data_IF_498801426737
#
_entry.id   IF_498801426737
#
_cell.length_a   1.000
_cell.length_b   1.000
_cell.length_c   1.000
_cell.angle_alpha   90.00
_cell.angle_beta   90.00
_cell.angle_gamma   90.00
#
_symmetry.space_group_name_H-M   'P 1'
#
loop_
_entity.id
_entity.type
_entity.pdbx_description
1 polymer ?
#
# COMPACT_ATOMS: atom_id res chain seq x y z
N UNK A 1 6.56 -7.78 6.71
CA UNK A 1 7.24 -6.99 5.77
C UNK A 1 8.08 -7.68 4.82
N UNK A 2 7.75 -9.09 5.22
CA UNK A 2 8.40 -10.39 4.14
C UNK A 2 7.94 -9.87 2.57
N UNK A 3 8.96 -11.15 1.45
CA UNK A 3 8.84 -10.98 0.42
C UNK A 3 7.07 -11.59 0.51
N UNK A 4 6.63 -11.33 -0.57
CA UNK A 4 4.83 -11.85 -1.04
C UNK A 4 4.99 -13.36 -0.63
N UNK A 5 6.09 -14.35 -1.27
CA UNK A 5 5.91 -15.72 -1.02
C UNK A 5 6.56 -15.73 0.11
N UNK A 6 7.48 -15.78 0.94
CA UNK A 6 7.56 -16.00 2.76
C UNK A 6 6.16 -15.48 3.39
N UNK A 7 5.92 -14.24 2.93
CA UNK A 7 4.84 -14.08 4.12
C UNK A 7 3.51 -15.05 4.06
N UNK A 8 3.26 -15.27 2.55
CA UNK A 8 2.23 -16.13 1.90
C UNK A 8 2.20 -17.96 2.64
N UNK A 9 3.69 -18.12 3.18
CA UNK A 9 4.01 -19.29 3.50
C UNK A 9 4.20 -19.10 4.64
N UNK A 10 4.23 -18.36 5.87
CA UNK A 10 3.99 -18.33 6.98
C UNK A 10 2.74 -18.19 7.62
N UNK A 11 1.73 -17.17 6.56
CA UNK A 11 0.44 -17.24 6.75
C UNK A 11 -0.30 -18.26 6.32
N UNK A 12 0.07 -19.30 6.09
CA UNK A 12 -1.07 -20.22 5.08
C UNK A 12 0.13 -21.60 6.18
N UNK A 13 0.83 -21.43 7.21
CA UNK A 13 1.72 -22.12 8.13
C UNK A 13 0.83 -21.82 9.48
N UNK A 14 0.22 -20.71 9.40
CA UNK A 14 -0.31 -20.11 10.61
C UNK A 14 -2.00 -20.12 10.19
N UNK A 15 -2.49 -21.03 9.52
CA UNK A 15 -3.79 -21.72 9.23
C UNK A 15 -4.70 -19.82 9.26
N UNK A 16 -4.17 -18.49 8.36
CA UNK A 16 -4.97 -17.83 8.52
C UNK A 16 -5.73 -18.08 7.39
N UNK A 17 -6.88 -17.25 6.96
CA UNK A 17 -7.69 -17.54 5.58
C UNK A 17 -7.70 -16.38 4.97
N UNK A 18 -7.91 -14.66 5.89
CA UNK A 18 -7.55 -13.28 5.63
C UNK A 18 -6.64 -12.34 5.83
N UNK A 19 -6.35 -11.97 5.10
CA UNK A 19 -5.52 -10.70 5.85
C UNK A 19 -5.86 -9.19 5.40
N UNK A 20 -6.04 -8.13 6.11
CA UNK A 20 -7.16 -7.30 5.62
C UNK A 20 -5.94 -5.78 5.96
N UNK A 21 -5.88 -5.10 4.96
CA UNK A 21 -5.47 -3.74 5.46
C UNK A 21 -6.09 -2.30 5.10
N UNK A 22 -5.38 -1.55 5.90
CA UNK A 22 -6.31 -0.36 5.90
C UNK A 22 -6.00 0.95 5.52
N UNK A 23 -5.99 1.25 4.33
CA UNK A 23 -5.60 2.41 3.16
C UNK A 23 -6.37 3.85 3.16
N UNK A 24 -5.61 4.90 3.77
CA UNK A 24 -6.17 6.60 4.24
C UNK A 24 -5.13 7.09 2.94
N UNK A 25 -5.82 8.02 2.16
CA UNK A 25 -5.36 8.77 1.10
C UNK A 25 -6.51 9.82 1.15
N UNK A 26 -5.74 11.06 0.39
CA UNK A 26 -6.52 11.81 -0.38
C UNK A 26 -6.39 11.79 -2.27
N UNK A 27 -8.05 11.49 -2.59
CA UNK A 27 -7.73 11.56 -3.88
C UNK A 27 -7.89 12.57 -4.38
N UNK A 28 -7.29 13.21 -5.80
CA UNK A 28 -6.76 14.29 -6.02
C UNK A 28 -7.51 14.66 -8.02
N UNK A 29 -7.72 13.17 -8.22
CA UNK A 29 -7.87 13.31 -9.58
C UNK A 29 -8.67 11.44 -9.98
N UNK A 30 -9.17 11.43 -10.82
CA UNK A 30 -9.80 9.77 -11.28
C UNK A 30 -9.00 9.29 -10.37
N UNK A 31 -7.70 8.62 -10.65
CA UNK A 31 -7.08 7.81 -10.01
C UNK A 31 -5.61 8.28 -9.75
N UNK A 32 -5.29 9.12 -9.12
CA UNK A 32 -4.12 10.36 -8.50
C UNK A 32 -4.96 10.52 -7.26
N UNK A 33 -3.93 10.15 -6.43
CA UNK A 33 -3.98 9.93 -5.04
C UNK A 33 -2.36 10.02 -3.86
N UNK A 34 -3.03 11.01 -3.27
CA UNK A 34 -1.57 11.34 -2.28
C UNK A 34 -2.04 11.40 -0.52
N UNK A 35 -0.94 10.45 -0.24
CA UNK A 35 -0.76 9.69 1.00
C UNK A 35 -1.95 10.74 2.04
N UNK A 36 -2.38 10.39 2.57
CA UNK A 36 -2.97 10.71 3.80
C UNK A 36 -2.73 10.89 4.83
N UNK A 37 -1.62 12.02 5.73
CA UNK A 37 -0.83 11.79 6.76
C UNK A 37 -1.49 12.67 7.75
N UNK A 38 -3.00 12.48 8.09
CA UNK A 38 -3.89 13.32 8.78
C UNK A 38 -3.60 12.78 10.14
N UNK A 39 -3.29 13.55 10.96
CA UNK A 39 -3.89 14.03 12.13
C UNK A 39 -3.78 12.49 12.60
N UNK A 40 -3.09 11.61 13.26
CA UNK A 40 -3.14 9.91 13.68
C UNK A 40 -4.01 8.76 12.95
N UNK A 41 -4.04 8.97 11.59
CA UNK A 41 -5.00 8.24 11.08
C UNK A 41 -4.48 8.00 9.33
N UNK A 42 -3.41 8.05 9.22
CA UNK A 42 -2.56 7.57 8.15
C UNK A 42 -3.37 5.28 8.25
N UNK A 43 -3.64 5.18 7.15
CA UNK A 43 -3.11 3.75 6.94
C UNK A 43 -2.16 2.80 7.27
N UNK A 44 -2.17 1.57 6.47
CA UNK A 44 -1.11 0.76 7.38
C UNK A 44 0.07 0.79 6.33
N UNK A 45 0.29 1.92 5.50
CA UNK A 45 1.67 2.50 4.07
C UNK A 45 1.99 3.11 5.78
N UNK A 46 1.67 3.85 6.42
CA UNK A 46 2.34 5.23 7.40
C UNK A 46 3.09 3.58 8.00
N UNK A 47 2.51 3.04 8.82
CA UNK A 47 3.36 2.09 9.74
C UNK A 47 4.61 1.00 9.22
N UNK A 48 5.35 1.49 7.56
CA UNK A 48 6.05 0.83 7.27
C UNK A 48 7.34 1.22 7.54
N UNK A 49 7.88 2.14 8.45
CA UNK A 49 9.08 2.80 8.82
C UNK A 49 9.02 1.38 10.61
N UNK A 50 7.88 1.58 11.14
CA UNK A 50 8.46 0.70 12.23
C UNK A 50 8.26 -0.73 12.26
N UNK A 51 7.50 -1.31 10.61
CA UNK A 51 7.32 -3.04 10.74
C UNK A 51 8.79 -3.16 9.86
N UNK A 52 9.68 -2.52 9.05
CA UNK A 52 10.45 -2.44 8.25
C UNK A 52 11.55 -2.98 10.01
N UNK A 53 11.62 -2.25 10.89
CA UNK A 53 12.32 -1.97 12.04
C UNK A 53 12.17 -3.37 13.02
N UNK A 54 10.99 -3.66 13.25
CA UNK A 54 10.33 -4.88 14.19
C UNK A 54 11.20 -6.04 12.72
N UNK A 55 11.05 -6.11 11.99
CA UNK A 55 11.39 -7.36 10.76
C UNK A 55 12.89 -7.13 10.30
N UNK A 56 13.83 -6.57 11.67
CA UNK A 56 15.06 -6.05 11.20
C UNK A 56 15.35 -5.69 9.64
N UNK A 57 14.63 -5.40 9.48
CA UNK A 57 14.96 -5.12 7.13
C UNK A 57 15.90 -3.82 7.60
N UNK A 58 16.61 -3.39 6.40
CA UNK A 58 17.81 -2.78 5.97
C UNK A 58 16.96 -1.42 5.99
N UNK A 59 16.91 -0.55 7.06
CA UNK A 59 15.89 0.21 5.94
C UNK A 59 15.99 1.25 4.76
N UNK A 60 17.65 1.88 5.04
CA UNK A 60 17.83 2.53 3.59
C UNK A 60 17.59 1.95 1.88
N UNK A 61 17.17 0.36 2.08
CA UNK A 61 16.88 -0.63 0.99
C UNK A 61 15.27 -0.13 0.38
N UNK A 62 14.57 0.20 1.67
CA UNK A 62 12.90 -0.17 1.16
C UNK A 62 12.35 1.26 2.00
N UNK A 63 13.42 2.29 2.31
CA UNK A 63 12.31 3.69 2.43
C UNK A 63 13.78 4.80 1.84
N UNK A 64 13.25 5.85 1.38
CA UNK A 64 13.91 6.98 0.74
C UNK A 64 14.15 7.95 2.66
N UNK A 65 15.21 9.06 1.97
CA UNK A 65 16.49 9.46 3.33
C UNK A 65 15.11 10.43 4.17
N UNK A 66 14.17 10.59 4.00
CA UNK A 66 12.96 10.98 4.82
C UNK A 66 12.60 9.75 5.68
N UNK A 67 13.32 8.73 5.80
CA UNK A 67 12.54 7.68 6.15
C UNK A 67 10.74 7.34 5.93
N UNK A 68 9.87 7.57 5.50
CA UNK A 68 8.62 7.92 5.18
C UNK A 68 8.10 7.53 3.88
N UNK A 69 9.37 8.01 2.73
CA UNK A 69 8.81 6.95 1.10
C UNK A 69 9.54 6.05 1.11
N UNK A 70 8.42 5.08 0.38
CA UNK A 70 8.47 3.45 0.61
C UNK A 70 9.52 3.32 -1.29
N UNK A 71 10.68 2.97 -1.28
CA UNK A 71 11.47 3.24 -2.11
C UNK A 71 10.88 1.89 -3.26
N UNK A 72 10.96 1.81 -4.33
CA UNK A 72 9.96 0.84 -5.66
C UNK A 72 10.35 -0.79 -4.98
N UNK A 73 11.57 -0.95 -4.07
CA UNK A 73 11.55 -2.25 -3.17
C UNK A 73 10.71 -2.51 -2.10
N UNK A 74 10.29 -1.67 -1.78
CA UNK A 74 8.98 -1.86 -0.42
C UNK A 74 7.80 -2.05 -1.28
N UNK A 75 7.60 -1.39 -2.38
CA UNK A 75 6.44 -1.51 -3.15
C UNK A 75 6.00 -2.66 -3.93
N UNK A 76 7.54 -3.07 -4.65
CA UNK A 76 7.72 -4.64 -5.30
C UNK A 76 7.58 -5.43 -4.56
N UNK A 77 8.49 -5.39 -3.32
CA UNK A 77 9.18 -7.07 -2.86
C UNK A 77 9.12 -6.98 -1.11
N UNK A 78 7.61 -6.70 -0.92
CA UNK A 78 7.04 -6.26 0.35
C UNK A 78 5.25 -6.68 0.68
N UNK A 79 4.80 -7.51 1.23
CA UNK A 79 3.59 -7.99 0.87
C UNK A 79 2.68 -7.15 1.33
N UNK A 80 3.19 -5.84 2.34
CA UNK A 80 1.99 -5.11 2.67
C UNK A 80 2.27 -3.60 1.16
N UNK A 81 3.34 -3.92 0.46
CA UNK A 81 3.61 -2.62 -0.37
C UNK A 81 3.10 -3.43 -1.47
N UNK A 82 2.50 -5.04 -1.73
CA UNK A 82 1.38 -5.34 -2.80
C UNK A 82 -0.16 -5.25 -2.17
N UNK A 83 0.20 -5.21 -0.74
CA UNK A 83 -1.40 -5.22 -0.57
C UNK A 83 -2.37 -3.49 -0.75
N UNK A 84 -1.56 -2.89 -0.79
CA UNK A 84 -1.69 -1.97 -0.68
C UNK A 84 -2.01 -0.94 -2.57
N UNK A 85 -3.11 -0.55 -2.82
CA UNK A 85 -3.95 -0.37 -4.05
C UNK A 85 -3.18 0.58 -4.92
N UNK A 86 -1.91 0.87 -4.37
CA UNK A 86 -1.20 2.42 -5.41
C UNK A 86 0.07 2.03 -5.34
N UNK A 87 0.60 2.91 -6.55
CA UNK A 87 1.53 2.79 -7.17
C UNK A 87 2.15 3.83 -7.01
N UNK A 88 3.58 4.58 -6.71
CA UNK A 88 4.35 5.97 -6.47
C UNK A 88 4.41 6.12 -8.17
N UNK A 89 4.41 7.62 -8.99
CA UNK A 89 4.49 8.14 -10.09
C UNK A 89 5.40 8.63 -9.91
N UNK A 90 6.21 9.12 -8.50
CA UNK A 90 7.32 10.00 -8.73
C UNK A 90 6.91 11.08 -7.44
N UNK A 91 7.89 11.76 -7.57
CA UNK A 91 8.12 13.01 -6.50
C UNK A 91 7.71 14.15 -7.61
N UNK A 92 6.34 14.33 -7.36
CA UNK A 92 5.77 15.99 -8.15
C UNK A 92 5.98 17.26 -6.90
N UNK A 93 6.20 18.33 -7.46
CA UNK A 93 6.02 19.65 -6.89
C UNK A 93 4.13 19.65 -6.86
N UNK A 94 3.87 19.81 -5.03
CA UNK A 94 2.73 19.91 -5.52
C UNK A 94 1.97 21.52 -4.91
N UNK A 95 3.18 22.35 -5.14
CA UNK A 95 2.68 23.67 -5.42
C UNK A 95 1.37 23.39 -6.59
N UNK A 96 2.07 23.16 -7.91
CA UNK A 96 0.95 23.25 -8.88
C UNK A 96 -0.46 22.82 -8.62
N UNK A 97 -1.36 22.31 -7.23
CA UNK A 97 -2.28 21.39 -7.29
C UNK A 97 -3.11 22.72 -6.16
N UNK A 98 -4.23 22.97 -6.49
CA UNK A 98 -4.68 24.00 -5.95
C UNK A 98 -5.06 23.90 -4.28
N UNK A 99 -4.50 22.20 -3.64
CA UNK A 99 -5.10 22.28 -2.57
C UNK A 99 -3.63 21.65 -1.55
N UNK A 100 -2.53 22.40 -2.22
CA UNK A 100 -1.12 21.91 -1.81
C UNK A 100 -0.52 22.67 -0.73
N UNK A 101 -1.24 23.54 -0.31
CA UNK A 101 -0.93 24.80 1.01
C UNK A 101 -1.02 23.88 2.36
N UNK A 102 -1.52 22.96 2.21
CA UNK A 102 -1.01 21.79 3.47
C UNK A 102 -0.53 20.89 3.27
N UNK A 103 0.50 20.81 1.88
CA UNK A 103 1.55 19.51 1.42
C UNK A 103 2.85 20.16 1.54
N UNK A 104 3.89 19.84 2.13
CA UNK A 104 5.26 19.95 1.92
C UNK A 104 5.78 19.67 0.73
N UNK A 105 6.67 19.90 -0.08
CA UNK A 105 7.25 19.83 -1.17
C UNK A 105 7.80 18.76 -1.35
N UNK A 106 7.83 17.36 -2.41
CA UNK A 106 8.31 16.04 -1.99
C UNK A 106 7.62 15.05 -1.62
N UNK A 107 6.68 15.55 -1.57
CA UNK A 107 5.69 14.70 -1.57
C UNK A 107 5.66 13.43 -3.04
N UNK A 108 5.48 11.88 -2.78
CA UNK A 108 5.35 11.25 -3.74
C UNK A 108 3.49 10.87 -3.86
N UNK A 109 2.98 11.37 -5.21
CA UNK A 109 1.64 11.17 -5.58
C UNK A 109 1.71 9.48 -5.95
N UNK A 110 0.47 9.18 -5.81
CA UNK A 110 0.30 7.57 -6.22
C UNK A 110 -1.11 7.59 -7.49
N UNK A 111 -1.00 6.19 -8.43
CA UNK A 111 -1.24 5.75 -8.86
C UNK A 111 -1.99 5.15 -8.28
N UNK A 112 -3.42 4.65 -8.78
CA UNK A 112 -4.42 3.47 -8.08
C UNK A 112 -4.10 2.11 -9.20
N UNK A 113 -3.31 1.01 -8.77
CA UNK A 113 -2.88 0.30 -9.26
C UNK A 113 -3.43 -1.17 -7.67
N UNK A 114 -4.17 -2.19 -8.62
CA UNK A 114 -4.69 -3.40 -7.41
C UNK A 114 -3.72 -4.66 -7.85
N UNK A 115 -2.72 -4.34 -7.13
CA UNK A 115 -1.50 -5.79 -7.95
C UNK A 115 -2.01 -7.18 -7.77
N UNK A 116 -2.89 -7.40 -6.48
CA UNK A 116 -4.25 -8.90 -6.76
C UNK A 116 -5.46 -8.72 -6.97
N UNK A 117 -5.87 -9.18 -8.02
CA UNK A 117 -6.93 -9.13 -8.46
C UNK A 117 -7.64 -10.56 -7.54
N UNK A 118 -8.72 -10.55 -7.73
CA UNK A 118 -10.12 -11.62 -7.52
C UNK A 118 -9.73 -12.85 -8.25
N UNK A 119 -9.26 -13.21 -9.98
CA UNK A 119 -8.97 -14.32 -10.37
C UNK A 119 -7.36 -14.44 -10.33
N UNK A 120 -6.78 -13.78 -9.91
CA UNK A 120 -5.21 -14.38 -10.55
C UNK A 120 -4.51 -15.84 -9.43
N UNK A 121 -3.78 -16.27 -10.16
CA UNK A 121 -2.66 -17.09 -9.53
C UNK A 121 -1.60 -16.20 -8.64
N UNK A 122 -2.04 -15.79 -7.69
CA UNK A 122 -1.08 -15.17 -6.64
C UNK A 122 -1.42 -15.32 -5.47
N UNK A 123 -0.39 -14.87 -4.55
CA UNK A 123 -0.47 -15.91 -3.44
C UNK A 123 -1.64 -15.09 -2.15
N UNK A 124 -2.53 -13.69 -2.67
CA UNK A 124 -3.55 -13.12 -2.41
C UNK A 124 -4.38 -12.84 -3.49
N UNK A 125 -5.72 -13.34 -3.07
CA UNK A 125 -6.32 -13.33 -4.28
C UNK A 125 -7.61 -11.95 -3.31
N UNK A 126 -7.89 -10.68 -3.90
CA UNK A 126 -8.70 -9.74 -3.70
C UNK A 126 -10.15 -9.95 -3.84
N UNK A 127 -10.72 -10.15 -2.12
CA UNK A 127 -12.34 -10.38 -1.87
C UNK A 127 -13.33 -9.43 -1.71
N UNK A 128 -12.64 -8.03 -0.95
CA UNK A 128 -13.78 -6.91 -0.34
C UNK A 128 -12.23 -5.99 -0.83
N UNK A 129 -13.24 -4.57 -1.06
CA UNK A 129 -12.83 -3.07 -1.37
C UNK A 129 -13.84 -2.54 -0.92
N UNK A 130 -13.39 -1.38 0.26
CA UNK A 130 -14.57 -0.70 0.66
C UNK A 130 -14.92 0.42 -0.07
N UNK A 131 -16.39 0.37 -0.09
CA UNK A 131 -16.90 1.50 -1.28
C UNK A 131 -16.29 3.18 -1.26
N UNK A 132 -15.86 3.97 -0.61
CA UNK A 132 -15.10 4.66 -0.80
C UNK A 132 -13.90 4.99 -1.67
N UNK A 133 -13.22 3.75 -1.73
CA UNK A 133 -12.46 4.03 -3.16
C UNK A 133 -12.94 3.80 -4.41
N UNK A 134 -13.93 3.93 -4.21
CA UNK A 134 -14.96 4.19 -5.88
C UNK A 134 -15.83 5.21 -6.16
N UNK A 135 -15.54 5.83 -4.97
CA UNK A 135 -16.01 7.28 -5.25
C UNK A 135 -15.60 7.71 -6.26
N UNK A 136 -16.14 9.04 -6.93
CA UNK A 136 -16.03 9.64 -8.21
C UNK A 136 -15.07 10.51 -8.07
N UNK A 137 -16.20 11.78 -6.62
CA UNK A 137 -16.00 12.77 -6.12
C UNK A 137 -14.29 12.43 -5.51
N UNK A 138 -13.04 14.40 -5.48
CA UNK A 138 -12.35 14.09 -4.90
C UNK A 138 -12.12 14.50 -3.45
N UNK A 139 -11.48 14.16 -2.52
CA UNK A 139 -10.86 14.20 -1.25
C UNK A 139 -10.95 13.09 -0.60
N UNK A 140 -10.74 12.60 0.91
CA UNK A 140 -10.48 11.99 1.62
C UNK A 140 -10.88 10.60 1.20
N UNK A 141 -10.57 9.48 1.00
CA UNK A 141 -10.51 7.80 1.13
C UNK A 141 -9.99 7.31 2.04
N UNK A 142 -10.35 6.86 2.48
CA UNK A 142 -10.50 5.48 3.67
C UNK A 142 -11.56 4.28 3.49
N UNK A 143 -10.46 3.51 4.27
CA UNK A 143 -11.40 2.41 4.32
C UNK A 143 -10.36 0.30 4.28
N UNK A 144 -11.00 -0.48 4.53
CA UNK A 144 -10.09 -1.60 4.39
C UNK A 144 -10.46 -2.34 2.95
N UNK A 145 -9.06 -2.85 3.03
CA UNK A 145 -9.33 -4.05 1.68
C UNK A 145 -8.90 -5.27 2.20
N UNK A 146 -9.63 -6.49 1.57
CA UNK A 146 -9.47 -7.40 2.40
C UNK A 146 -8.87 -8.41 1.24
N UNK A 147 -7.96 -9.46 1.26
CA UNK A 147 -7.39 -10.26 0.61
C UNK A 147 -7.76 -11.53 1.14
N UNK A 148 -8.24 -12.75 0.40
CA UNK A 148 -8.18 -14.23 0.57
C UNK A 148 -6.68 -15.23 0.99
N UNK A 149 -6.30 -15.78 1.53
CA UNK A 149 -4.60 -16.74 1.33
C UNK A 149 -5.25 -17.54 0.35
N UNK A 150 -4.29 -17.67 -0.96
CA UNK A 150 -4.58 -18.31 -2.14
C UNK A 150 -3.75 -20.13 -1.64
N UNK A 151 -5.06 -20.93 -0.87
CA UNK A 151 -3.96 -21.95 -0.60
C UNK A 151 -4.01 -22.58 -1.97
N UNK A 152 -4.36 -22.20 -3.52
CA UNK A 152 -3.37 -23.25 -4.45
C UNK A 152 -2.54 -22.35 -5.08
N UNK A 153 -1.90 -21.65 -4.60
CA UNK A 153 -0.95 -20.70 -5.07
C UNK A 153 0.13 -22.21 -4.72
N UNK A 154 1.03 -21.93 -5.89
CA UNK A 154 2.21 -22.69 -5.81
C UNK A 154 3.53 -21.85 -6.67
N UNK A 155 4.00 -21.14 -6.06
CA UNK A 155 5.59 -20.28 -5.70
C UNK A 155 6.00 -21.75 -6.98
N UNK A 156 6.41 -21.11 -8.07
CA UNK A 156 6.94 -21.95 -9.01
C UNK A 156 8.84 -21.81 -8.77
N UNK A 157 9.36 -22.58 -8.03
CA UNK A 157 10.38 -22.18 -7.56
C UNK A 157 11.35 -21.77 -8.78
#
# INVERSE_FOLDING_TARGET
LSTPNDAWKQLTDMEVDYVLVYVAAQKLSNDIYSPFYALGGGGDEDKKYWLLRIAEMPLQEYLYSDNATGTEKFWNNTLLGKMIPFTPLGYLDLSEYSQAEDYQSGYVLYLKDVKYGSNSNEPLQLVYTSPSFDRISEGEVSGIIIYKINTEYSSIP
#
